data_IF_269093772482
#
_entry.id   IF_269093772482
#
_cell.length_a   1.000
_cell.length_b   1.000
_cell.length_c   1.000
_cell.angle_alpha   90.00
_cell.angle_beta   90.00
_cell.angle_gamma   90.00
#
_symmetry.space_group_name_H-M   'P 1'
#
loop_
_entity.id
_entity.type
_entity.pdbx_description
1 polymer ?
#
# COMPACT_ATOMS: atom_id res chain seq x y z
N UNK A 1 -11.76 -8.49 -0.38
CA UNK A 1 -11.20 -7.02 -0.84
C UNK A 1 -10.19 -6.71 -1.81
N UNK A 2 -11.07 -5.99 -3.04
CA UNK A 2 -10.69 -5.86 -4.05
C UNK A 2 -9.04 -4.72 -4.06
N UNK A 3 -8.58 -4.33 -3.11
CA UNK A 3 -7.44 -3.20 -3.33
C UNK A 3 -6.41 -4.00 -2.61
N UNK A 4 -6.39 -5.38 -2.25
CA UNK A 4 -5.43 -6.10 -1.82
C UNK A 4 -4.85 -6.71 -2.92
N UNK A 5 -5.25 -7.35 -3.60
CA UNK A 5 -4.84 -7.69 -5.36
C UNK A 5 -4.23 -6.95 -6.24
N UNK A 6 -4.73 -5.71 -6.17
CA UNK A 6 -3.90 -4.74 -6.74
C UNK A 6 -3.46 -4.00 -6.14
N UNK A 7 -2.38 -4.05 -5.20
CA UNK A 7 -1.86 -4.00 -4.11
C UNK A 7 -0.25 -3.58 -4.61
N UNK A 8 0.61 -2.51 -4.65
CA UNK A 8 2.08 -2.79 -4.64
C UNK A 8 2.95 -3.30 -3.77
N UNK A 9 2.51 -3.56 -2.43
CA UNK A 9 2.67 -4.77 -1.15
C UNK A 9 3.84 -4.45 -0.72
N UNK A 10 5.00 -3.09 -1.15
CA UNK A 10 5.69 -2.43 -0.76
C UNK A 10 5.84 -2.35 0.87
N UNK A 11 6.91 -3.21 2.08
CA UNK A 11 6.88 -2.63 3.45
C UNK A 11 7.64 -1.96 3.21
N UNK A 12 7.88 -0.61 4.05
CA UNK A 12 8.70 0.77 3.86
C UNK A 12 8.08 1.85 5.15
N UNK A 13 9.16 2.62 5.15
CA UNK A 13 9.14 3.34 6.27
C UNK A 13 9.97 5.13 5.89
N UNK A 14 10.56 4.73 4.15
CA UNK A 14 10.74 5.87 3.96
C UNK A 14 9.67 7.01 3.19
N UNK A 15 10.00 8.54 2.82
CA UNK A 15 9.03 9.36 2.63
C UNK A 15 8.10 9.53 3.58
N UNK A 16 8.01 9.05 4.69
CA UNK A 16 7.35 9.38 5.61
C UNK A 16 6.88 10.39 6.36
N UNK A 17 7.31 11.28 6.43
CA UNK A 17 7.94 12.68 6.68
C UNK A 17 8.76 12.44 7.96
N UNK A 18 9.89 11.37 7.85
CA UNK A 18 10.66 11.86 8.86
C UNK A 18 11.39 13.06 9.42
N UNK A 19 11.46 13.28 11.07
CA UNK A 19 10.69 12.47 12.24
C UNK A 19 9.65 12.83 12.28
N UNK A 20 8.14 12.04 12.10
CA UNK A 20 7.10 12.14 12.56
C UNK A 20 6.42 11.49 13.03
N UNK A 21 5.22 11.12 13.66
CA UNK A 21 4.27 9.64 14.26
C UNK A 21 4.28 8.76 13.33
N UNK A 22 3.98 8.93 11.79
CA UNK A 22 3.65 8.41 10.77
C UNK A 22 4.57 7.64 10.36
N UNK A 23 5.80 8.11 9.83
CA UNK A 23 7.27 7.40 9.94
C UNK A 23 7.52 6.10 11.00
N UNK A 24 7.29 7.16 12.64
CA UNK A 24 7.45 6.11 13.76
C UNK A 24 6.26 4.76 13.45
N UNK A 25 5.08 5.14 12.87
CA UNK A 25 4.12 3.90 12.88
C UNK A 25 4.58 2.76 12.00
N UNK A 26 4.59 3.40 11.04
CA UNK A 26 5.63 2.20 9.48
C UNK A 26 6.99 1.54 10.36
N UNK A 27 8.01 2.28 10.57
CA UNK A 27 9.11 1.26 11.35
C UNK A 27 8.66 0.78 11.70
N UNK A 28 7.40 0.46 12.71
CA UNK A 28 7.71 -0.15 14.01
C UNK A 28 6.42 -1.18 13.38
N UNK A 29 6.08 -1.30 12.08
CA UNK A 29 5.27 -1.93 10.92
C UNK A 29 5.96 -2.70 10.71
N UNK A 30 7.09 -2.56 9.88
CA UNK A 30 7.87 -3.13 9.25
C UNK A 30 8.44 -4.10 10.57
N UNK A 31 8.90 -3.55 11.75
CA UNK A 31 9.30 -4.50 13.10
C UNK A 31 8.37 -5.64 13.48
N UNK A 32 6.76 -5.14 13.29
CA UNK A 32 5.76 -6.31 13.69
C UNK A 32 6.10 -7.25 12.63
N UNK A 33 6.13 -6.94 11.46
CA UNK A 33 6.49 -8.26 10.71
C UNK A 33 7.49 -9.12 10.81
N UNK A 34 8.70 -8.75 10.87
CA UNK A 34 9.58 -9.34 11.06
C UNK A 34 8.79 -10.52 12.74
N UNK A 35 7.91 -10.13 13.64
CA UNK A 35 7.60 -10.44 14.80
C UNK A 35 6.91 -11.49 14.59
N UNK A 36 5.75 -11.31 13.76
CA UNK A 36 4.68 -12.10 14.06
C UNK A 36 4.71 -13.24 12.93
N UNK A 37 4.76 -14.48 13.25
CA UNK A 37 5.05 -15.96 13.00
C UNK A 37 4.26 -15.82 11.70
N UNK A 38 3.20 -15.59 11.52
CA UNK A 38 1.92 -16.07 10.95
C UNK A 38 2.38 -15.06 9.40
N UNK A 39 3.01 -14.32 9.49
CA UNK A 39 2.85 -13.48 7.96
C UNK A 39 5.04 -13.34 7.93
N UNK A 40 5.88 -13.49 9.07
CA UNK A 40 6.71 -13.47 8.59
C UNK A 40 7.94 -14.32 7.49
N UNK A 41 6.62 -15.83 7.35
CA UNK A 41 7.65 -16.16 6.08
C UNK A 41 7.49 -15.75 4.88
N UNK A 42 6.16 -14.85 4.76
CA UNK A 42 5.88 -13.65 3.37
C UNK A 42 6.66 -12.77 3.24
N UNK A 43 7.17 -12.10 4.22
CA UNK A 43 8.12 -11.01 3.78
C UNK A 43 9.90 -11.06 3.31
N UNK A 44 9.76 -10.71 1.65
CA UNK A 44 11.07 -10.60 0.64
C UNK A 44 11.76 -9.26 1.51
N UNK A 45 12.21 -9.37 2.61
CA UNK A 45 13.32 -8.17 2.34
C UNK A 45 14.99 -8.10 1.63
N UNK A 46 14.67 -7.74 0.49
CA UNK A 46 15.22 -7.16 -0.73
C UNK A 46 16.17 -5.75 -0.58
N UNK A 47 15.41 -5.13 0.15
CA UNK A 47 15.77 -3.44 0.45
C UNK A 47 15.38 -3.09 -0.33
N UNK A 48 15.27 -1.39 -0.84
CA UNK A 48 15.09 -0.72 -2.23
C UNK A 48 15.93 0.25 -1.96
N UNK A 49 16.17 0.39 -3.62
CA UNK A 49 17.29 1.91 -4.22
C UNK A 49 15.96 2.59 -4.77
N UNK A 50 15.88 3.58 -4.00
CA UNK A 50 15.16 5.19 -4.20
C UNK A 50 15.97 6.10 -5.11
N UNK A 51 15.76 6.94 -6.05
CA UNK A 51 16.02 7.89 -6.57
C UNK A 51 15.40 8.99 -6.27
N UNK A 52 15.70 10.47 -5.68
CA UNK A 52 14.87 11.32 -6.15
C UNK A 52 16.22 12.51 -5.74
N UNK A 53 15.20 13.65 -6.18
CA UNK A 53 15.90 15.01 -6.49
C UNK A 53 16.25 15.77 -5.00
N UNK A 54 15.77 15.73 -3.98
CA UNK A 54 16.18 16.57 -2.52
C UNK A 54 16.93 15.33 -1.94
N UNK A 55 17.87 15.62 -1.35
CA UNK A 55 18.70 14.58 -0.12
C UNK A 55 18.16 14.73 0.94
N UNK A 56 18.09 13.71 1.72
CA UNK A 56 17.66 12.79 2.88
C UNK A 56 18.38 13.70 4.16
N UNK A 57 17.56 14.35 5.17
CA UNK A 57 18.66 14.72 6.24
C UNK A 57 18.23 13.11 7.30
N UNK A 58 19.26 12.83 7.96
CA UNK A 58 19.08 11.63 8.70
C UNK A 58 18.99 11.61 9.73
N UNK A 59 17.31 11.53 10.63
CA UNK A 59 17.20 11.63 12.06
C UNK A 59 17.43 10.50 12.64
N UNK A 60 18.54 9.63 12.25
CA UNK A 60 18.72 8.34 13.50
C UNK A 60 17.65 7.30 13.42
N UNK A 61 16.78 6.92 13.35
CA UNK A 61 15.63 6.41 13.24
C UNK A 61 15.31 5.08 12.16
N UNK A 62 16.14 5.24 10.89
CA UNK A 62 15.68 4.32 9.92
C UNK A 62 16.87 4.45 9.04
N UNK A 63 17.33 2.79 8.49
CA UNK A 63 18.50 2.89 7.92
C UNK A 63 18.70 3.16 6.52
N UNK A 64 19.17 4.32 5.99
CA UNK A 64 19.35 4.30 4.59
C UNK A 64 21.38 4.55 4.49
N UNK A 65 21.60 4.44 2.90
CA UNK A 65 23.30 4.78 2.95
C UNK A 65 22.77 5.90 1.39
N UNK A 66 23.59 6.67 1.43
CA UNK A 66 23.57 7.09 0.16
C UNK A 66 24.16 9.16 0.75
N UNK A 67 23.98 9.66 -0.52
CA UNK A 67 24.03 9.33 -1.99
C UNK A 67 24.78 8.71 -2.19
N UNK A 68 24.21 7.28 -3.53
CA UNK A 68 25.36 6.72 -3.47
C UNK A 68 25.81 7.37 -5.08
N UNK A 69 27.33 7.56 -5.23
CA UNK A 69 27.77 8.23 -6.07
C UNK A 69 28.07 7.76 -7.45
N UNK A 70 27.64 6.36 -7.43
CA UNK A 70 27.81 5.55 -8.58
C UNK A 70 26.60 4.33 -8.42
N UNK A 71 26.35 3.70 -9.61
CA UNK A 71 24.98 3.21 -9.55
C UNK A 71 25.09 2.05 -8.62
N UNK A 72 24.22 1.88 -7.28
CA UNK A 72 24.47 0.44 -6.79
C UNK A 72 23.54 -0.90 -7.71
N UNK A 73 22.68 -0.41 -8.36
CA UNK A 73 21.95 -1.41 -9.25
C UNK A 73 22.82 -2.78 -9.85
N UNK A 74 23.56 -2.24 -9.87
CA UNK A 74 25.01 -3.14 -10.72
C UNK A 74 26.45 -3.68 -9.67
N UNK A 75 26.34 -3.44 -8.34
CA UNK A 75 27.32 -3.84 -7.82
C UNK A 75 27.09 -5.58 -7.05
N UNK A 76 27.59 -6.05 -7.22
CA UNK A 76 28.08 -7.50 -6.87
C UNK A 76 28.43 -7.17 -5.40
N UNK A 77 27.77 -7.36 -4.00
CA UNK A 77 28.18 -7.39 -2.76
C UNK A 77 28.82 -8.92 -2.40
N UNK A 78 30.06 -9.31 -3.60
CA UNK A 78 31.05 -10.06 -3.75
C UNK A 78 32.42 -9.27 -4.15
N UNK A 79 33.04 -9.11 -3.41
CA UNK A 79 34.61 -9.25 -3.33
C UNK A 79 35.66 -8.66 -2.04
N UNK A 80 35.38 -9.17 -1.20
CA UNK A 80 36.74 -8.99 -0.41
C UNK A 80 37.59 -10.24 -1.83
N UNK A 81 38.50 -9.39 -2.83
CA UNK A 81 40.12 -10.25 -3.41
C UNK A 81 40.91 -9.74 -4.41
N UNK A 82 41.29 -8.54 -4.03
CA UNK A 82 42.53 -7.92 -4.87
C UNK A 82 42.17 -9.22 -6.35
N UNK A 83 42.28 -8.31 -7.38
CA UNK A 83 42.56 -8.90 -8.67
C UNK A 83 42.13 -7.97 -9.80
N UNK A 84 43.20 -7.35 -11.10
CA UNK A 84 43.16 -6.71 -11.93
C UNK A 84 42.69 -8.08 -12.98
N UNK A 85 41.82 -7.54 -14.31
CA UNK A 85 41.32 -8.19 -15.07
C UNK A 85 40.29 -7.14 -16.01
N UNK A 86 40.59 -6.21 -16.49
CA UNK A 86 39.67 -5.49 -17.45
C UNK A 86 38.78 -6.13 -18.28
N UNK A 87 37.70 -6.16 -18.34
CA UNK A 87 36.44 -6.22 -19.10
C UNK A 87 35.36 -5.23 -18.19
N UNK A 88 35.14 -4.27 -19.65
CA UNK A 88 34.44 -2.66 -19.29
C UNK A 88 32.61 -2.86 -19.54
N UNK A 89 32.12 -3.15 -18.31
CA UNK A 89 30.92 -2.97 -18.85
C UNK A 89 29.56 -1.92 -17.74
N UNK A 90 30.45 -0.59 -17.45
CA UNK A 90 29.96 0.24 -16.51
C UNK A 90 28.96 1.08 -17.49
N UNK A 91 28.47 0.30 -18.61
CA UNK A 91 27.30 1.40 -19.27
C UNK A 91 26.04 1.00 -19.12
N UNK A 92 25.37 1.20 -18.03
CA UNK A 92 24.23 1.31 -17.53
C UNK A 92 23.29 2.55 -17.27
N UNK A 93 23.88 3.55 -17.26
CA UNK A 93 24.17 4.62 -17.47
C UNK A 93 24.59 5.61 -18.46
N UNK A 94 24.37 5.29 -19.56
CA UNK A 94 24.60 5.69 -20.90
C UNK A 94 23.81 7.39 -20.64
N UNK A 95 25.35 8.17 -20.78
CA UNK A 95 25.28 9.86 -20.61
C UNK A 95 24.39 10.28 -21.56
N UNK A 96 23.32 9.58 -22.12
CA UNK A 96 22.22 10.77 -22.91
C UNK A 96 21.35 11.77 -22.88
N UNK A 97 21.13 11.91 -21.39
CA UNK A 97 19.86 12.88 -21.00
C UNK A 97 20.33 13.44 -20.04
N UNK A 98 20.62 15.15 -20.05
CA UNK A 98 21.19 16.13 -19.10
C UNK A 98 20.50 16.01 -18.06
N UNK A 99 19.81 15.25 -17.50
CA UNK A 99 19.03 15.42 -16.18
C UNK A 99 20.09 14.97 -15.02
N UNK A 100 20.82 14.32 -15.23
CA UNK A 100 22.07 13.46 -14.17
C UNK A 100 22.34 14.43 -12.80
N UNK A 101 22.52 15.20 -13.39
CA UNK A 101 23.65 16.06 -12.03
C UNK A 101 22.15 16.86 -10.98
N UNK A 102 21.24 16.69 -10.73
CA UNK A 102 20.48 17.28 -9.61
C UNK A 102 19.62 15.51 -8.85
N UNK A 103 20.35 14.55 -9.27
CA UNK A 103 19.64 13.39 -8.72
C UNK A 103 20.30 12.37 -7.36
N UNK A 104 19.82 12.20 -6.90
CA UNK A 104 20.53 11.22 -5.49
C UNK A 104 20.21 9.98 -5.40
N UNK A 105 20.61 8.95 -5.43
CA UNK A 105 20.09 7.41 -5.13
C UNK A 105 20.77 7.05 -3.86
N UNK A 106 19.85 6.21 -2.67
CA UNK A 106 19.24 5.71 -1.58
C UNK A 106 19.34 4.67 -1.51
N UNK A 107 20.10 4.00 -0.96
CA UNK A 107 19.48 1.94 -0.51
C UNK A 107 18.83 2.26 1.26
N UNK A 108 17.71 1.64 1.12
CA UNK A 108 17.26 1.21 2.52
C UNK A 108 17.00 -0.57 2.47
N UNK A 109 18.30 -0.55 3.11
CA UNK A 109 18.19 -2.23 3.54
C UNK A 109 17.07 -2.86 4.38
N UNK A 110 16.58 -2.25 5.06
CA UNK A 110 15.31 -2.88 6.20
C UNK A 110 13.93 -2.92 4.96
N UNK A 111 13.76 -2.55 3.73
CA UNK A 111 12.63 -2.58 3.16
C UNK A 111 12.22 -4.06 2.32
N UNK A 112 11.13 -3.98 2.10
CA UNK A 112 10.87 -5.30 1.38
C UNK A 112 9.89 -5.57 0.85
N UNK A 113 9.17 -6.45 0.27
CA UNK A 113 7.81 -6.44 -0.62
C UNK A 113 7.03 -7.53 -0.06
N UNK A 114 6.24 -8.00 -0.54
CA UNK A 114 5.41 -9.72 -0.43
C UNK A 114 4.24 -10.14 -1.74
N UNK A 115 3.83 -11.59 -1.66
CA UNK A 115 2.60 -11.39 -1.77
C UNK A 115 1.33 -11.00 -1.28
N UNK A 116 0.93 -9.89 -1.27
CA UNK A 116 -0.65 -9.84 -0.46
C UNK A 116 -1.51 -10.56 -0.29
N UNK A 117 -1.46 -11.58 -1.39
CA UNK A 117 -3.02 -12.40 -1.33
C UNK A 117 -2.55 -13.34 -0.61
N UNK A 118 -1.13 -14.28 -0.53
CA UNK A 118 -0.32 -15.15 0.31
C UNK A 118 -0.51 -15.13 1.77
N UNK A 119 0.12 -13.33 1.92
CA UNK A 119 -0.37 -13.22 3.43
C UNK A 119 -1.36 -12.74 3.84
N UNK A 120 -2.68 -12.35 3.57
CA UNK A 120 -4.03 -12.63 3.94
C UNK A 120 -4.54 -13.87 4.05
N UNK A 121 -3.94 -14.80 2.86
CA UNK A 121 -4.93 -16.22 3.15
C UNK A 121 -3.99 -16.89 4.61
N UNK A 122 -2.82 -16.76 4.71
CA UNK A 122 -2.26 -17.25 6.15
C UNK A 122 -2.55 -16.79 7.07
N UNK A 123 -2.98 -15.16 7.29
CA UNK A 123 -3.72 -14.58 8.48
C UNK A 123 -4.95 -14.92 8.59
N UNK A 124 -5.47 -14.98 7.41
CA UNK A 124 -7.47 -15.97 7.39
C UNK A 124 -7.33 -16.80 7.87
N UNK A 125 -6.81 -17.73 7.44
CA UNK A 125 -6.36 -19.50 8.04
C UNK A 125 -5.92 -19.48 9.32
N UNK A 126 -5.01 -18.29 9.74
CA UNK A 126 -5.04 -18.69 11.34
C UNK A 126 -6.07 -18.38 11.77
N UNK A 127 -6.81 -17.09 11.42
CA UNK A 127 -7.79 -16.05 12.50
C UNK A 127 -9.09 -17.12 12.46
N UNK A 128 -9.40 -18.05 11.44
CA UNK A 128 -9.94 -19.24 11.81
C UNK A 128 -10.25 -20.12 12.29
N UNK A 129 -8.57 -21.11 12.49
CA UNK A 129 -8.12 -21.63 13.52
C UNK A 129 -8.13 -21.74 14.63
N UNK A 130 -7.98 -20.23 15.28
CA UNK A 130 -8.43 -19.49 16.40
C UNK A 130 -10.20 -19.62 16.44
N UNK A 131 -10.91 -19.72 16.22
CA UNK A 131 -12.29 -19.55 16.01
C UNK A 131 -12.93 -18.21 14.90
N UNK A 132 -12.32 -17.37 14.86
CA UNK A 132 -13.23 -16.21 13.72
C UNK A 132 -13.52 -17.16 12.67
N UNK A 133 -15.15 -16.71 12.56
CA UNK A 133 -16.18 -16.68 11.51
C UNK A 133 -16.01 -15.92 10.48
N UNK A 134 -15.52 -16.56 8.86
CA UNK A 134 -15.21 -15.80 7.33
C UNK A 134 -16.49 -15.87 6.67
N UNK A 135 -16.85 -14.80 6.37
CA UNK A 135 -18.31 -14.85 5.42
C UNK A 135 -17.88 -14.35 4.28
N UNK A 136 -17.61 -14.96 3.22
CA UNK A 136 -16.90 -14.20 1.91
C UNK A 136 -18.30 -13.60 1.36
N UNK A 137 -17.93 -12.97 -0.09
CA UNK A 137 -19.11 -12.56 -0.86
C UNK A 137 -20.19 -11.95 -0.16
N UNK A 138 -20.24 -11.20 1.12
CA UNK A 138 -21.08 -10.50 1.43
C UNK A 138 -20.93 -8.80 1.36
N UNK A 139 -21.70 -8.31 0.90
CA UNK A 139 -21.94 -6.22 1.38
C UNK A 139 -22.92 -6.44 2.87
N UNK A 140 -22.50 -5.72 3.25
CA UNK A 140 -23.00 -4.98 4.48
C UNK A 140 -24.31 -3.95 3.53
N UNK A 141 -25.09 -4.15 4.56
CA UNK A 141 -26.17 -3.06 3.90
C UNK A 141 -26.58 -1.96 4.89
N UNK A 142 -26.39 -2.45 6.09
CA UNK A 142 -26.64 -1.68 7.12
C UNK A 142 -26.20 -2.00 8.37
N UNK A 143 -25.78 -0.69 9.27
CA UNK A 143 -25.31 -0.65 11.04
C UNK A 143 -26.43 -0.74 11.75
N UNK A 144 -26.94 -1.84 12.63
CA UNK A 144 -28.34 -1.56 13.15
C UNK A 144 -27.93 -1.48 14.71
N UNK A 145 -28.69 -0.37 14.80
CA UNK A 145 -28.94 0.56 15.94
C UNK A 145 -30.14 0.31 16.96
N UNK A 146 -29.98 0.29 18.17
CA UNK A 146 -30.95 0.14 19.21
C UNK A 146 -30.56 1.21 20.55
N UNK A 147 -31.86 1.91 20.71
CA UNK A 147 -32.65 2.42 20.17
C UNK A 147 -32.15 3.10 18.71
N UNK A 148 -32.87 3.54 17.83
CA UNK A 148 -32.74 4.56 16.93
C UNK A 148 -31.61 5.57 17.52
N UNK A 149 -30.57 5.57 16.28
CA UNK A 149 -29.18 6.72 17.17
C UNK A 149 -28.23 6.19 18.28
N UNK A 150 -29.16 5.14 18.76
CA UNK A 150 -28.19 4.50 19.69
C UNK A 150 -27.01 3.79 19.38
N UNK A 151 -26.38 2.82 20.20
CA UNK A 151 -24.98 2.12 19.96
C UNK A 151 -25.36 0.59 18.59
N UNK A 152 -24.66 0.54 18.10
CA UNK A 152 -24.73 -0.77 17.05
C UNK A 152 -24.79 -1.97 18.09
N UNK A 153 -26.02 -2.48 17.37
CA UNK A 153 -26.28 -4.27 18.01
C UNK A 153 -26.76 -5.09 16.64
N UNK A 154 -26.10 -5.01 15.82
CA UNK A 154 -26.18 -5.81 14.92
C UNK A 154 -25.84 -5.31 13.41
N UNK A 155 -25.69 -6.00 12.59
CA UNK A 155 -25.19 -5.57 11.00
C UNK A 155 -26.28 -6.56 10.35
N UNK A 156 -26.53 -6.04 9.24
CA UNK A 156 -27.22 -7.03 7.97
C UNK A 156 -26.86 -6.88 6.38
N UNK A 157 -26.08 -7.82 6.16
CA UNK A 157 -25.62 -8.04 4.61
C UNK A 157 -26.05 -8.67 3.81
N UNK A 158 -25.89 -8.54 2.28
CA UNK A 158 -26.54 -9.69 1.53
C UNK A 158 -25.39 -10.48 0.76
N UNK A 159 -25.48 -11.28 0.40
CA UNK A 159 -24.60 -12.08 -0.63
C UNK A 159 -25.32 -12.78 -1.32
N UNK A 160 -24.39 -12.98 -2.98
CA UNK A 160 -24.75 -13.23 -3.88
C UNK A 160 -24.28 -15.05 -4.00
N UNK A 161 -24.98 -15.67 -4.68
CA UNK A 161 -24.68 -17.40 -5.18
C UNK A 161 -25.30 -17.15 -6.56
N UNK A 162 -24.60 -17.73 -7.34
CA UNK A 162 -24.71 -18.34 -8.66
C UNK A 162 -23.51 -17.95 -9.44
N UNK A 163 -23.36 -18.99 -10.24
CA UNK A 163 -22.32 -19.15 -11.43
C UNK A 163 -22.05 -17.77 -12.46
N UNK A 164 -23.53 -17.27 -12.95
CA UNK A 164 -23.88 -16.22 -13.92
C UNK A 164 -24.51 -15.30 -13.41
N UNK A 165 -24.36 -14.20 -14.08
CA UNK A 165 -25.26 -13.20 -14.13
C UNK A 165 -26.82 -13.03 -13.85
N UNK A 166 -27.29 -13.73 -15.08
CA UNK A 166 -28.46 -14.32 -14.70
C UNK A 166 -29.33 -15.21 -14.27
N UNK A 167 -28.26 -15.90 -13.51
CA UNK A 167 -28.77 -16.62 -11.86
C UNK A 167 -28.12 -16.35 -10.78
N UNK A 168 -27.91 -15.36 -10.34
CA UNK A 168 -27.18 -14.69 -9.36
C UNK A 168 -28.86 -14.37 -8.40
N UNK A 169 -29.07 -15.38 -7.44
CA UNK A 169 -30.15 -15.10 -6.20
C UNK A 169 -29.04 -14.36 -4.83
N UNK A 170 -29.47 -13.29 -4.89
CA UNK A 170 -29.03 -12.10 -3.50
C UNK A 170 -30.35 -12.70 -2.54
N UNK A 171 -29.67 -13.01 -1.40
CA UNK A 171 -29.59 -13.35 0.14
C UNK A 171 -29.27 -12.71 1.40
N UNK A 172 -30.85 -12.08 1.68
CA UNK A 172 -30.29 -11.21 3.29
C UNK A 172 -30.11 -12.39 4.36
N UNK A 173 -29.28 -11.38 5.07
CA UNK A 173 -28.89 -12.00 6.38
C UNK A 173 -28.58 -11.06 7.35
N UNK A 174 -28.58 -11.48 8.45
CA UNK A 174 -28.54 -10.74 10.25
C UNK A 174 -27.90 -10.99 10.98
N UNK A 175 -27.07 -10.45 11.38
CA UNK A 175 -25.95 -10.51 12.94
C UNK A 175 -26.88 -9.98 13.78
N UNK A 176 -27.58 -10.34 15.25
CA UNK A 176 -27.82 -9.74 16.01
C UNK A 176 -27.04 -9.75 17.29
N UNK A 177 -26.49 -9.14 18.27
CA UNK A 177 -25.55 -9.39 19.45
C UNK A 177 -24.33 -8.43 18.79
N UNK A 178 -24.15 -7.66 18.37
CA UNK A 178 -22.52 -7.28 18.11
C UNK A 178 -22.28 -5.68 19.26
N UNK A 179 -21.15 -6.54 19.68
CA UNK A 179 -20.53 -5.36 20.68
C UNK A 179 -19.77 -4.27 20.04
N UNK A 180 -18.95 -4.18 19.20
CA UNK A 180 -18.46 -3.47 17.71
C UNK A 180 -18.05 -4.28 16.69
N UNK A 181 -18.18 -2.98 15.74
CA UNK A 181 -18.07 -3.31 14.03
C UNK A 181 -16.69 -2.21 13.99
N UNK A 182 -15.87 -2.86 13.35
CA UNK A 182 -14.78 -2.69 13.03
C UNK A 182 -14.56 -2.39 11.59
N UNK A 183 -14.61 -0.86 11.39
CA UNK A 183 -14.64 -0.83 9.89
C UNK A 183 -12.78 -0.67 8.96
N UNK A 184 -12.63 -1.86 8.79
CA UNK A 184 -11.55 -2.01 7.65
C UNK A 184 -11.57 -2.14 6.39
N UNK A 185 -12.73 -1.75 6.08
CA UNK A 185 -13.30 -1.82 4.44
C UNK A 185 -12.44 -1.22 3.29
N UNK A 186 -11.36 -0.64 3.99
CA UNK A 186 -10.26 0.29 2.51
C UNK A 186 -10.79 1.15 2.19
N UNK A 187 -11.30 1.33 0.77
CA UNK A 187 -11.93 1.98 0.05
C UNK A 187 -13.80 1.98 0.19
N UNK A 188 -14.01 0.79 0.31
CA UNK A 188 -15.65 0.83 0.42
C UNK A 188 -15.42 0.98 2.44
N UNK A 189 -14.62 2.03 2.55
CA UNK A 189 -14.89 2.70 4.12
C UNK A 189 -15.47 4.00 4.02
N UNK A 190 -15.42 4.29 3.07
CA UNK A 190 -16.61 5.81 2.31
C UNK A 190 -17.81 5.25 2.21
N UNK A 191 -17.99 4.50 2.05
CA UNK A 191 -19.63 3.89 2.09
C UNK A 191 -20.73 4.39 3.51
N UNK A 192 -21.49 5.63 3.31
CA UNK A 192 -22.63 6.01 4.39
C UNK A 192 -22.64 4.88 5.39
N UNK A 193 -23.19 3.66 4.77
CA UNK A 193 -23.70 2.43 5.89
C UNK A 193 -22.86 2.24 6.99
N UNK A 194 -21.39 2.82 6.13
CA UNK A 194 -20.13 1.97 7.36
C UNK A 194 -19.87 3.50 7.94
N UNK A 195 -20.34 5.16 8.42
CA UNK A 195 -20.54 6.18 8.64
C UNK A 195 -19.62 6.74 7.87
N UNK A 196 -19.14 6.54 6.46
CA UNK A 196 -18.76 7.12 5.67
C UNK A 196 -17.28 8.51 5.70
N UNK A 197 -16.43 7.37 6.11
CA UNK A 197 -15.02 8.23 6.31
C UNK A 197 -14.80 8.77 4.99
N UNK A 198 -14.29 9.81 5.49
CA UNK A 198 -13.53 10.81 4.18
C UNK A 198 -12.15 10.32 3.65
N UNK A 199 -12.31 9.83 2.73
CA UNK A 199 -11.60 9.71 1.52
C UNK A 199 -11.22 10.20 0.34
N UNK A 200 -9.66 10.56 -0.05
CA UNK A 200 -9.39 10.72 -1.27
C UNK A 200 -9.48 10.19 -2.57
N UNK A 201 -10.30 10.54 -3.24
CA UNK A 201 -10.34 9.88 -4.59
C UNK A 201 -8.79 9.56 -4.87
N UNK A 202 -8.62 8.56 -5.13
CA UNK A 202 -6.98 7.85 -5.42
C UNK A 202 -6.48 6.97 -6.34
N UNK A 203 -6.98 7.14 -7.56
CA UNK A 203 -6.24 6.00 -8.72
C UNK A 203 -5.28 5.50 -8.40
N UNK A 204 -4.59 4.16 -8.62
CA UNK A 204 -3.51 4.10 -9.05
C UNK A 204 -3.71 2.66 -9.79
N UNK A 205 -2.23 2.67 -10.55
CA UNK A 205 -2.18 1.39 -11.90
C UNK A 205 -0.86 0.53 -11.32
N UNK A 206 -1.02 -0.75 -11.55
CA UNK A 206 -0.40 -1.91 -11.36
C UNK A 206 -0.04 -2.86 -12.80
N UNK A 207 0.72 -2.75 -13.34
CA UNK A 207 1.44 -3.88 -15.14
C UNK A 207 1.76 -4.74 -13.84
N UNK A 208 1.54 -6.04 -14.58
CA UNK A 208 2.07 -7.32 -14.01
C UNK A 208 2.85 -8.08 -14.95
N UNK A 209 3.83 -8.72 -15.13
CA UNK A 209 4.43 -9.20 -16.40
C UNK A 209 5.11 -10.12 -15.57
N UNK A 210 5.53 -11.27 -16.79
CA UNK A 210 6.16 -12.44 -16.54
C UNK A 210 7.12 -12.46 -17.20
N UNK A 211 8.80 -13.11 -16.60
CA UNK A 211 9.24 -13.36 -17.89
C UNK A 211 9.38 -14.23 -19.00
N UNK A 212 9.78 -14.08 -20.37
CA UNK A 212 9.21 -14.82 -21.63
C UNK A 212 9.41 -15.92 -21.05
N UNK A 213 9.14 -17.01 -21.22
CA UNK A 213 9.23 -18.72 -21.45
C UNK A 213 10.17 -19.07 -22.32
N UNK A 214 10.44 -18.47 -23.40
CA UNK A 214 11.38 -18.79 -24.54
C UNK A 214 12.74 -18.22 -24.30
N UNK A 215 12.85 -17.91 -23.63
CA UNK A 215 14.49 -17.32 -23.06
C UNK A 215 14.96 -18.91 -22.65
N UNK A 216 16.07 -19.35 -23.29
CA UNK A 216 16.70 -20.42 -22.55
C UNK A 216 18.18 -20.16 -21.50
N UNK A 217 18.22 -18.14 -21.66
CA UNK A 217 19.12 -17.89 -21.09
C UNK A 217 18.35 -17.42 -19.64
N UNK A 218 19.47 -17.47 -18.60
CA UNK A 218 19.24 -17.03 -17.03
C UNK A 218 18.83 -15.85 -16.89
N UNK A 219 17.95 -15.77 -16.76
CA UNK A 219 16.92 -14.72 -16.69
C UNK A 219 17.33 -13.32 -15.30
N UNK A 220 18.15 -12.08 -15.97
CA UNK A 220 17.94 -11.23 -14.55
C UNK A 220 16.82 -11.20 -13.63
N UNK A 221 17.28 -11.37 -12.64
CA UNK A 221 16.77 -11.00 -11.34
C UNK A 221 17.09 -9.91 -10.73
N UNK A 222 15.87 -9.08 -10.18
CA UNK A 222 15.71 -7.97 -9.15
C UNK A 222 16.16 -8.36 -7.76
N UNK A 223 17.55 -7.51 -7.57
CA UNK A 223 18.00 -8.13 -6.54
C UNK A 223 17.63 -6.84 -5.44
N UNK A 224 16.38 -6.33 -5.84
CA UNK A 224 16.28 -4.62 -5.11
C UNK A 224 14.73 -4.61 -5.05
N UNK A 225 14.02 -3.65 -4.34
CA UNK A 225 13.30 -3.13 -5.23
C UNK A 225 13.82 -1.77 -5.65
N UNK A 226 13.04 -1.04 -7.11
CA UNK A 226 13.40 -0.45 -7.67
C UNK A 226 12.65 1.10 -7.52
N UNK A 227 13.02 2.39 -7.40
CA UNK A 227 11.95 3.52 -7.31
C UNK A 227 12.87 4.65 -7.57
N UNK A 228 11.87 5.27 -8.45
CA UNK A 228 12.51 6.59 -9.36
C UNK A 228 11.81 7.93 -9.14
N UNK A 229 11.47 8.47 -8.08
CA UNK A 229 10.43 9.78 -7.58
C UNK A 229 11.35 10.43 -8.51
N UNK A 230 11.40 10.55 -9.75
CA UNK A 230 11.78 11.84 -10.63
C UNK A 230 10.73 11.82 -11.89
N UNK A 231 11.39 10.10 -12.45
CA UNK A 231 10.30 9.75 -13.31
C UNK A 231 9.11 9.00 -12.58
N UNK A 232 8.95 9.22 -11.30
CA UNK A 232 7.54 8.78 -10.99
C UNK A 232 7.27 7.14 -11.14
N UNK A 233 8.42 6.06 -11.44
CA UNK A 233 8.32 4.74 -11.71
C UNK A 233 8.76 4.17 -10.66
N UNK A 234 8.39 2.97 -10.38
CA UNK A 234 8.67 1.36 -9.80
C UNK A 234 8.61 0.51 -10.26
N UNK A 235 9.69 -0.22 -9.91
CA UNK A 235 9.81 -1.55 -10.10
C UNK A 235 9.93 -2.56 -8.88
N UNK A 236 10.03 -3.83 -8.66
CA UNK A 236 10.39 -4.73 -7.90
C UNK A 236 9.51 -6.50 -8.55
N UNK A 237 10.22 -7.38 -8.19
CA UNK A 237 9.43 -8.77 -8.31
C UNK A 237 9.90 -9.64 -7.44
N UNK A 238 8.64 -10.02 -7.16
CA UNK A 238 8.57 -11.28 -6.11
C UNK A 238 9.52 -12.63 -6.74
N UNK A 239 9.57 -13.81 -5.16
CA UNK A 239 10.25 -14.88 -5.90
C UNK A 239 9.09 -15.45 -6.82
N UNK A 240 8.22 -15.87 -7.09
CA UNK A 240 7.85 -16.60 -8.14
C UNK A 240 8.00 -16.45 -9.75
N UNK A 241 8.84 -14.70 -9.53
CA UNK A 241 9.65 -14.27 -11.02
C UNK A 241 8.49 -13.08 -11.63
N UNK A 242 7.11 -13.13 -10.76
CA UNK A 242 6.26 -11.92 -10.98
C UNK A 242 7.19 -10.62 -11.10
N UNK A 243 7.10 -9.49 -11.76
CA UNK A 243 7.40 -8.39 -11.83
C UNK A 243 6.13 -7.80 -11.55
N UNK A 244 6.44 -6.64 -11.12
CA UNK A 244 5.16 -5.15 -10.80
C UNK A 244 6.26 -4.15 -11.53
N UNK A 245 5.16 -3.51 -11.91
CA UNK A 245 5.30 -1.94 -12.18
C UNK A 245 4.44 -1.44 -12.36
N UNK A 246 4.89 -0.14 -11.42
CA UNK A 246 4.05 1.15 -11.08
C UNK A 246 3.77 2.82 -11.78
N UNK A 247 3.49 3.17 -11.66
CA UNK A 247 3.93 4.47 -12.59
C UNK A 247 2.95 5.48 -12.07
N UNK A 248 3.22 7.28 -12.31
CA UNK A 248 2.33 8.04 -11.90
C UNK A 248 2.90 8.67 -10.56
N UNK A 249 2.77 9.92 -10.22
CA UNK A 249 2.92 10.80 -8.50
C UNK A 249 2.86 9.54 -7.59
N UNK A 250 4.32 8.89 -7.01
CA UNK A 250 4.53 8.45 -5.98
C UNK A 250 4.14 8.57 -4.45
N UNK A 251 2.82 8.59 -4.66
CA UNK A 251 1.81 8.40 -3.07
C UNK A 251 2.42 7.72 -2.43
N UNK A 252 3.10 7.89 -1.33
CA UNK A 252 3.31 6.95 -0.05
C UNK A 252 2.43 7.38 1.42
N UNK A 253 1.69 8.47 1.13
CA UNK A 253 0.52 8.42 2.45
C UNK A 253 1.62 10.37 3.45
N UNK A 254 0.30 10.58 3.57
CA UNK A 254 0.91 11.49 4.72
C UNK A 254 0.35 13.31 4.13
N UNK A 255 1.02 14.02 4.59
CA UNK A 255 0.11 15.41 3.93
C UNK A 255 0.68 15.64 2.75
N UNK A 256 1.87 15.46 2.11
CA UNK A 256 2.36 15.55 0.28
C UNK A 256 1.20 15.30 -0.16
N UNK A 257 0.22 13.92 0.28
CA UNK A 257 -0.67 13.07 -0.45
C UNK A 257 -1.67 14.10 -0.46
N UNK A 258 -2.34 14.80 0.19
CA UNK A 258 -3.27 15.28 0.29
C UNK A 258 -3.27 16.67 -0.74
N UNK A 259 -1.83 17.52 -0.08
CA UNK A 259 -1.59 18.53 -1.40
C UNK A 259 -1.33 18.07 -2.75
N UNK A 260 -0.54 17.14 -3.03
CA UNK A 260 -0.81 16.70 -3.92
C UNK A 260 -2.00 16.82 -5.12
N UNK A 261 -3.10 17.10 -4.57
CA UNK A 261 -4.44 15.96 -5.59
C UNK A 261 -5.29 17.32 -5.53
N UNK A 262 -5.27 18.83 -4.85
CA UNK A 262 -6.17 19.43 -5.15
C UNK A 262 -6.21 19.93 -6.86
N UNK A 263 -5.35 19.55 -7.49
CA UNK A 263 -5.11 19.99 -9.05
C UNK A 263 -5.32 19.01 -9.93
N UNK A 264 -5.74 18.12 -9.81
CA UNK A 264 -6.81 16.92 -10.76
C UNK A 264 -7.81 16.65 -10.88
N UNK A 265 -8.31 16.55 -11.95
CA UNK A 265 -9.86 16.18 -11.79
C UNK A 265 -10.50 15.04 -11.45
N UNK A 266 -11.39 15.18 -10.53
CA UNK A 266 -12.10 13.67 -9.97
C UNK A 266 -13.03 13.79 -11.17
N UNK A 267 -12.16 12.29 -11.55
CA UNK A 267 -12.78 11.58 -12.92
C UNK A 267 -13.49 10.20 -12.47
N UNK A 268 -14.54 9.73 -11.97
CA UNK A 268 -15.11 8.71 -11.42
C UNK A 268 -14.40 7.51 -11.99
N UNK A 269 -13.18 6.40 -11.58
CA UNK A 269 -12.81 5.66 -11.15
C UNK A 269 -13.94 4.27 -11.11
N UNK A 270 -14.86 5.04 -12.27
CA UNK A 270 -15.99 3.29 -12.44
C UNK A 270 -16.31 3.41 -13.90
N UNK A 271 -15.50 3.69 -14.56
CA UNK A 271 -15.69 3.49 -16.14
C UNK A 271 -15.12 2.01 -16.03
N UNK A 272 -15.69 1.08 -16.24
CA UNK A 272 -15.18 -0.61 -16.84
C UNK A 272 -13.91 -0.27 -18.08
N UNK A 273 -13.30 0.31 -17.55
CA UNK A 273 -11.34 0.22 -18.63
C UNK A 273 -11.89 -0.74 -19.37
N UNK A 274 -11.96 -1.30 -21.05
CA UNK A 274 -11.96 -2.43 -21.44
C UNK A 274 -10.50 -3.58 -21.47
N UNK A 275 -10.42 -4.71 -22.28
CA UNK A 275 -9.53 -4.77 -21.72
C UNK A 275 -8.40 -4.27 -23.06
N UNK A 276 -8.91 -3.35 -23.39
CA UNK A 276 -7.65 -3.13 -24.64
C UNK A 276 -7.37 -2.34 -23.71
N UNK A 277 -7.47 -0.80 -22.97
CA UNK A 277 -7.34 0.14 -22.41
C UNK A 277 -6.53 -0.56 -21.21
N UNK A 278 -6.84 -1.47 -20.49
CA UNK A 278 -6.05 -2.42 -19.66
C UNK A 278 -4.72 -2.66 -19.92
N UNK A 279 -4.58 -3.18 -21.57
CA UNK A 279 -3.43 -3.79 -21.68
C UNK A 279 -2.38 -2.12 -22.11
N UNK A 280 -3.04 -1.12 -23.06
CA UNK A 280 -2.36 -0.04 -23.36
C UNK A 280 -1.74 0.54 -21.80
N UNK A 281 -2.31 0.60 -21.04
CA UNK A 281 -1.96 1.17 -19.67
C UNK A 281 -0.66 0.00 -19.16
N UNK A 282 -1.04 -1.07 -19.31
CA UNK A 282 0.15 -2.00 -18.89
C UNK A 282 1.36 -1.90 -19.56
N UNK A 283 1.47 -1.73 -21.03
CA UNK A 283 2.28 -1.57 -21.77
C UNK A 283 3.27 -0.23 -21.64
N UNK A 284 2.25 0.95 -20.94
CA UNK A 284 2.74 2.13 -20.96
C UNK A 284 3.48 2.33 -20.04
N UNK A 285 3.10 1.72 -18.50
CA UNK A 285 3.70 1.19 -17.47
C UNK A 285 4.76 0.76 -17.97
N UNK A 286 5.35 -0.18 -18.06
CA UNK A 286 6.59 -1.19 -18.86
C UNK A 286 7.36 -0.26 -19.39
N UNK A 287 7.07 0.37 -20.39
CA UNK A 287 7.85 1.34 -21.32
C UNK A 287 8.13 2.53 -20.36
N UNK A 288 7.53 3.08 -19.45
CA UNK A 288 8.07 4.32 -18.74
C UNK A 288 9.01 3.97 -17.57
N UNK A 289 9.56 2.70 -17.23
CA UNK A 289 9.94 2.02 -16.07
C UNK A 289 11.23 1.52 -16.79
N UNK A 290 10.93 1.57 -18.03
CA UNK A 290 12.31 0.87 -18.48
C UNK A 290 13.64 1.55 -18.47
N UNK A 291 13.76 2.25 -18.45
CA UNK A 291 14.80 3.21 -18.32
C UNK A 291 15.60 2.96 -16.44
N UNK A 292 14.76 2.12 -15.82
CA UNK A 292 14.86 2.02 -14.33
C UNK A 292 15.39 0.41 -14.52
N UNK A 293 15.00 -0.11 -15.33
CA UNK A 293 14.96 -2.07 -15.32
C UNK A 293 15.10 -2.41 -16.61
N UNK A 294 15.99 -2.00 -17.37
CA UNK A 294 15.97 -2.33 -18.90
C UNK A 294 16.30 -3.89 -18.90
N UNK A 295 17.46 -4.28 -18.56
CA UNK A 295 17.57 -5.80 -18.64
C UNK A 295 16.71 -7.07 -18.01
N UNK A 296 15.89 -6.68 -17.30
CA UNK A 296 14.79 -7.54 -16.76
C UNK A 296 13.36 -7.14 -17.73
N UNK A 297 12.74 -5.53 -17.92
CA UNK A 297 11.76 -5.49 -18.37
C UNK A 297 11.69 -5.58 -19.76
N UNK A 298 12.91 -5.80 -20.43
CA UNK A 298 13.15 -5.85 -22.02
C UNK A 298 12.95 -7.43 -22.47
N UNK A 299 12.85 -8.14 -21.26
CA UNK A 299 12.71 -9.68 -20.83
C UNK A 299 11.01 -10.43 -20.40
N UNK A 300 10.16 -9.47 -20.34
CA UNK A 300 9.44 -9.96 -19.63
C UNK A 300 7.88 -9.68 -20.73
N UNK A 301 6.86 -9.86 -20.27
CA UNK A 301 5.31 -9.75 -21.17
C UNK A 301 4.44 -9.61 -20.05
N UNK A 302 3.56 -8.56 -20.63
CA UNK A 302 2.50 -8.27 -19.67
C UNK A 302 1.59 -9.71 -19.47
N UNK A 303 0.91 -10.01 -18.51
CA UNK A 303 0.10 -10.66 -17.83
C UNK A 303 -1.60 -9.84 -17.32
N UNK A 304 -1.25 -9.04 -17.00
CA UNK A 304 -2.30 -8.44 -16.30
C UNK A 304 -2.15 -6.75 -16.12
N UNK A 305 -3.06 -5.82 -15.99
CA UNK A 305 -3.08 -4.29 -15.32
C UNK A 305 -4.06 -4.51 -14.46
N UNK A 306 -3.78 -3.72 -12.96
CA UNK A 306 -4.61 -3.50 -12.25
C UNK A 306 -4.90 -2.38 -11.68
N UNK A 307 -5.81 -1.01 -12.06
CA UNK A 307 -6.17 0.25 -11.00
C UNK A 307 -7.24 -0.19 -10.56
N UNK A 308 -6.70 0.63 -9.53
CA UNK A 308 -7.75 0.59 -8.11
C UNK A 308 -7.51 1.78 -7.24
N UNK A 309 -8.48 2.26 -6.59
CA UNK A 309 -8.47 2.98 -6.10
C UNK A 309 -7.75 2.77 -4.82
N UNK A 310 -6.85 3.86 -4.18
CA UNK A 310 -5.76 3.70 -3.07
C UNK A 310 -6.93 4.24 -1.78
N UNK A 311 -6.77 3.35 -0.59
CA UNK A 311 -7.54 3.42 0.85
C UNK A 311 -6.82 4.58 1.81
N UNK A 312 -7.32 5.92 1.00
CA UNK A 312 -6.52 6.79 1.58
C UNK A 312 -7.36 8.18 2.35
N UNK A 313 -7.28 8.26 3.35
CA UNK A 313 -7.93 9.52 4.29
C UNK A 313 -7.98 10.54 4.24
N UNK A 314 -8.88 11.07 4.12
CA UNK A 314 -8.56 12.62 3.59
C UNK A 314 -7.44 13.50 3.51
N UNK A 315 -6.99 13.39 4.67
CA UNK A 315 -5.95 14.03 5.06
C UNK A 315 -4.47 13.49 4.95
N UNK A 316 -4.82 12.08 4.20
CA UNK A 316 -3.60 11.47 3.64
C UNK A 316 -3.24 10.39 4.67
N UNK A 317 -3.21 10.69 6.35
CA UNK A 317 -2.78 10.11 7.19
C UNK A 317 -3.87 8.54 7.76
N UNK A 318 -3.23 7.64 8.61
CA UNK A 318 -3.96 6.32 8.49
C UNK A 318 -5.30 7.60 9.87
N UNK A 319 -6.60 6.71 9.71
CA UNK A 319 -7.82 6.65 10.62
C UNK A 319 -7.77 5.45 11.33
N UNK A 320 -7.68 5.67 12.28
CA UNK A 320 -7.42 4.11 13.67
C UNK A 320 -8.10 4.62 14.77
N UNK A 321 -9.50 4.15 15.13
CA UNK A 321 -9.81 4.35 16.62
C UNK A 321 -11.34 5.09 16.47
N UNK A 322 -11.74 4.67 17.67
CA UNK A 322 -13.47 4.94 17.93
C UNK A 322 -13.72 6.26 17.57
N UNK A 323 -15.11 6.22 16.60
CA UNK A 323 -15.53 7.60 16.48
C UNK A 323 -16.30 8.41 17.85
N UNK A 324 -15.88 9.67 18.08
CA UNK A 324 -15.87 10.03 19.40
C UNK A 324 -17.80 10.45 19.84
N UNK A 325 -18.56 10.36 19.26
CA UNK A 325 -19.95 10.12 19.19
C UNK A 325 -20.20 8.91 18.91
N UNK A 326 -19.74 7.87 18.48
CA UNK A 326 -19.55 6.70 18.39
C UNK A 326 -19.15 4.91 18.91
N UNK A 327 -19.15 4.42 20.23
CA UNK A 327 -18.44 3.67 20.79
C UNK A 327 -18.42 2.55 20.34
N UNK A 328 -19.23 2.08 19.66
CA UNK A 328 -19.44 0.39 19.04
C UNK A 328 -19.24 0.58 17.57
N UNK A 329 -18.36 1.82 17.43
CA UNK A 329 -17.49 1.97 15.71
C UNK A 329 -16.65 2.04 15.47
N UNK A 330 -15.60 1.61 15.08
CA UNK A 330 -13.89 1.41 15.00
C UNK A 330 -13.71 1.35 13.91
N UNK A 331 -12.73 2.74 13.62
CA UNK A 331 -11.79 2.24 11.98
C UNK A 331 -10.42 1.77 12.19
N UNK A 332 -9.97 1.37 10.88
CA UNK A 332 -8.47 0.73 10.80
C UNK A 332 -8.23 0.97 9.35
N UNK A 333 -8.45 2.07 8.75
CA UNK A 333 -8.01 2.52 7.38
C UNK A 333 -6.57 3.53 7.16
N UNK A 334 -5.92 2.19 6.28
CA UNK A 334 -4.88 3.52 6.27
C UNK A 334 -4.35 3.02 4.42
N UNK A 335 -3.37 4.10 3.59
CA UNK A 335 -3.19 3.84 2.83
C UNK A 335 -1.72 3.11 2.75
N UNK A 336 -0.98 2.55 3.87
CA UNK A 336 0.23 1.71 4.09
C UNK A 336 -0.28 0.57 4.85
N UNK A 337 -1.38 -0.20 4.43
CA UNK A 337 -2.14 -1.33 4.56
C UNK A 337 -1.18 -2.20 4.75
N UNK A 338 -0.20 -2.77 4.04
CA UNK A 338 0.29 -3.79 3.81
C UNK A 338 1.35 -3.37 4.44
N UNK A 339 2.57 -2.30 5.00
CA UNK A 339 3.19 -2.15 6.20
C UNK A 339 3.15 -2.29 7.42
N UNK A 340 1.63 -1.85 7.64
CA UNK A 340 0.66 -1.18 9.15
C UNK A 340 -0.01 -2.36 9.36
N UNK A 341 -0.21 -3.60 8.28
CA UNK A 341 -0.96 -4.69 9.11
C UNK A 341 -1.14 -5.26 10.01
N UNK A 342 0.03 -6.07 10.32
CA UNK A 342 0.56 -6.76 11.64
C UNK A 342 0.83 -6.05 12.69
N UNK A 343 0.89 -4.41 13.27
CA UNK A 343 1.19 -3.99 14.00
C UNK A 343 -0.36 -3.56 14.21
N UNK A 344 -1.16 -2.91 13.31
CA UNK A 344 -2.44 -2.83 13.92
C UNK A 344 -3.02 -3.35 14.23
N UNK A 345 -3.40 -4.18 13.68
CA UNK A 345 -4.06 -5.84 13.77
C UNK A 345 -4.00 -6.34 15.41
N UNK A 346 -2.64 -6.03 15.88
CA UNK A 346 -1.87 -5.68 17.21
C UNK A 346 -2.74 -4.96 18.28
N UNK A 347 -2.23 -3.71 17.84
CA UNK A 347 -2.54 -2.15 18.62
C UNK A 347 -4.47 -2.46 18.83
N UNK A 348 -5.18 -2.56 17.71
CA UNK A 348 -6.82 -2.30 17.44
C UNK A 348 -6.91 -3.92 18.48
N UNK A 349 -6.67 -5.01 18.59
CA UNK A 349 -7.33 -6.12 19.27
C UNK A 349 -6.73 -5.45 20.80
N UNK A 350 -6.05 -5.26 21.18
CA UNK A 350 -5.58 -4.68 22.32
C UNK A 350 -6.19 -3.62 23.13
N UNK A 351 -6.29 -2.30 22.34
CA UNK A 351 -7.83 -0.88 22.82
C UNK A 351 -8.80 -1.86 22.62
N UNK A 352 -9.63 -2.90 21.86
CA UNK A 352 -11.15 -3.29 22.02
C UNK A 352 -11.15 -4.65 22.76
N UNK A 353 -9.65 -5.18 23.49
CA UNK A 353 -10.29 -6.45 24.09
C UNK A 353 -9.61 -5.72 25.89
N UNK A 354 -8.73 -4.73 25.71
CA UNK A 354 -8.25 -4.16 26.99
C UNK A 354 -8.84 -2.91 27.52
N UNK A 355 -10.16 -2.68 26.90
CA UNK A 355 -10.41 -1.05 26.55
C UNK A 355 -9.43 0.16 27.27
N UNK A 356 -8.63 -0.06 26.24
CA UNK A 356 -7.09 0.99 26.71
C UNK A 356 -6.99 1.92 25.35
N UNK A 357 -6.47 2.87 25.91
CA UNK A 357 -6.49 3.81 24.62
C UNK A 357 -4.25 4.05 23.83
N UNK A 358 -4.50 4.03 22.89
CA UNK A 358 -3.07 3.64 22.43
C UNK A 358 -2.17 4.80 22.16
N UNK A 359 -1.65 5.55 23.15
CA UNK A 359 -1.57 6.59 22.75
C UNK A 359 0.11 6.67 21.40
N UNK A 360 0.66 5.63 20.93
CA UNK A 360 0.61 5.59 19.45
C UNK A 360 -0.15 6.01 18.05
N UNK A 361 -1.22 6.01 18.59
CA UNK A 361 -2.65 5.91 17.54
C UNK A 361 -3.25 7.47 17.58
N UNK A 362 -2.73 7.98 18.42
CA UNK A 362 -3.42 9.64 18.88
C UNK A 362 -3.45 10.33 17.93
N UNK A 363 -2.22 10.51 17.07
CA UNK A 363 -2.44 11.47 15.79
C UNK A 363 -2.81 11.07 14.23
N UNK A 364 -3.68 9.58 14.78
CA UNK A 364 -4.37 8.91 13.61
C UNK A 364 -5.91 8.99 14.18
N UNK A 365 -6.34 9.24 15.20
CA UNK A 365 -7.33 8.92 15.30
C UNK A 365 -8.72 10.00 14.53
N UNK A 366 -10.02 9.55 13.65
CA UNK A 366 -10.65 9.30 12.98
C UNK A 366 -11.44 10.92 12.86
N UNK A 367 -11.74 11.27 14.06
CA UNK A 367 -11.96 12.58 14.23
C UNK A 367 -11.44 13.81 13.61
N UNK A 368 -10.37 13.68 13.60
CA UNK A 368 -10.22 14.75 13.06
C UNK A 368 -10.15 15.04 11.65
N UNK A 369 -10.75 14.02 10.94
CA UNK A 369 -11.21 14.02 9.58
C UNK A 369 -12.71 14.24 9.40
N UNK A 370 -13.39 14.25 10.50
CA UNK A 370 -15.17 14.92 10.71
C UNK A 370 -15.34 16.06 10.98
N UNK A 371 -13.97 16.69 11.70
CA UNK A 371 -14.08 18.26 11.75
C UNK A 371 -14.64 19.32 10.80
N UNK A 372 -15.64 19.66 10.93
CA UNK A 372 -16.30 21.05 10.24
C UNK A 372 -14.50 21.86 9.98
N UNK A 373 -14.08 22.29 8.94
CA UNK A 373 -13.27 23.62 8.87
C UNK A 373 -14.49 24.58 9.44
N UNK A 374 -14.28 24.96 10.95
CA UNK A 374 -14.44 26.17 11.28
C UNK A 374 -14.10 27.32 10.01
N UNK A 375 -14.89 28.13 9.17
CA UNK A 375 -14.19 29.60 8.73
C UNK A 375 -13.02 30.04 9.83
N UNK A 376 -12.52 30.74 9.60
CA UNK A 376 -11.31 31.54 10.16
C UNK A 376 -12.34 32.45 10.87
N UNK A 377 -11.84 32.44 12.25
CA UNK A 377 -12.83 33.44 13.01
C UNK A 377 -11.94 34.79 12.72
N UNK A 378 -12.69 35.53 12.14
CA UNK A 378 -12.57 37.16 11.73
C UNK A 378 -12.67 37.74 12.90
N UNK A 379 -12.02 37.38 13.78
CA UNK A 379 -11.78 38.61 15.24
C UNK A 379 -10.61 38.03 15.89
N UNK A 380 -9.38 38.89 15.13
CA UNK A 380 -8.61 39.90 16.40
C UNK A 380 -8.19 41.11 15.17
N UNK A 381 -8.26 42.06 16.15
CA UNK A 381 -8.68 43.77 14.92
C UNK A 381 -6.86 43.78 15.38
#
# INVERSE_FOLDING_TARGET
GETTMGSWAWINSNEKGAPSPYHTLNCLGMLAWHRCSVVQPFGEWTGSLVRRRTPIHYGGHYRAKGPLLHDPINNNDDDDDDNDNDDDDTSFFSSQHSDNHDSNVYYYPDEGCVDPGAAVRAMRSKAIEQGATFIGNAHVTNLIRQPENGPITGVTYTSSSGDNEDDTTITNHTIDSIDVVVVAGGVGSGDPVLGELPLLHSPGAIAYAKPNHDDNSSHPRLKRILVDTIRESHVLQRADGTVLVGGGFLVVGGAASAQARHDLPNTPSSATTNTTDERIMGDALLHAATPLAAPLLNRVSLTATVSRNRPMPADGFPAIGRLVDDDNLYYAVTHSGVTLSPLLGKLVAMELTDNVHCHLLESFRPSRLFQNASPPDDTEI
#
